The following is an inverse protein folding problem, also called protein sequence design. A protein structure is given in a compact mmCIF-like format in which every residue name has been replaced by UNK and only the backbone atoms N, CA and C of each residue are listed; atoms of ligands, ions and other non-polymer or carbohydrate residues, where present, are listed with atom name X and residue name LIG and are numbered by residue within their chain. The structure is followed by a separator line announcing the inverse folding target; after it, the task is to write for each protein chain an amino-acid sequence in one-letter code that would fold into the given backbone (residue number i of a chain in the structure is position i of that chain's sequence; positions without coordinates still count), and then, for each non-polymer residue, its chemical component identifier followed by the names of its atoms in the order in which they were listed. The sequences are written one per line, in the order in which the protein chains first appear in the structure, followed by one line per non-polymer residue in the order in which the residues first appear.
data_IF_817245109114
#
_entry.id   IF_817245109114
#
_cell.length_a   1.000
_cell.length_b   1.000
_cell.length_c   1.000
_cell.angle_alpha   90.00
_cell.angle_beta   90.00
_cell.angle_gamma   90.00
#
_symmetry.space_group_name_H-M   'P 1'
#
loop_
_entity.id
_entity.type
_entity.pdbx_description
1 polymer ?
#
# COMPACT_ATOMS: atom_id res chain seq x y z
N UNK A 1 -15.38 2.13 -12.81
CA UNK A 1 -14.54 2.74 -12.08
C UNK A 1 -13.02 1.93 -12.56
N UNK A 2 -11.85 2.17 -13.40
CA UNK A 2 -10.71 1.56 -13.40
C UNK A 2 -9.76 1.63 -12.18
N UNK A 3 -9.44 0.52 -11.42
CA UNK A 3 -8.63 0.21 -10.38
C UNK A 3 -7.30 1.45 -10.13
N UNK A 4 -7.22 1.97 -9.35
CA UNK A 4 -6.78 3.31 -8.82
C UNK A 4 -5.01 2.56 -7.69
N UNK A 5 -3.76 2.72 -8.59
CA UNK A 5 -2.53 2.58 -7.59
C UNK A 5 -1.70 3.42 -6.76
N UNK A 6 -1.60 2.89 -5.44
CA UNK A 6 -1.10 4.30 -4.50
C UNK A 6 0.26 3.33 -4.07
N UNK A 7 1.17 4.41 -4.26
CA UNK A 7 2.70 3.88 -3.82
C UNK A 7 3.47 5.21 -2.92
N UNK A 8 3.78 4.05 -2.25
CA UNK A 8 4.24 4.59 -1.12
C UNK A 8 5.96 4.64 -1.14
N UNK A 9 6.54 5.63 -1.56
CA UNK A 9 8.28 5.81 -1.76
C UNK A 9 8.86 5.96 -0.74
N UNK A 10 9.46 5.71 -0.16
CA UNK A 10 10.63 5.72 0.79
C UNK A 10 12.03 6.61 0.21
N UNK A 11 12.30 7.23 1.36
CA UNK A 11 13.64 8.47 0.51
C UNK A 11 14.83 8.28 0.38
N UNK A 12 14.92 7.18 1.23
CA UNK A 12 16.27 6.43 1.24
C UNK A 12 16.51 4.89 1.54
N UNK A 13 17.54 4.08 1.45
CA UNK A 13 17.55 3.28 2.32
C UNK A 13 17.82 2.90 3.71
N UNK A 14 18.07 3.91 4.37
CA UNK A 14 18.09 4.23 5.72
C UNK A 14 16.55 4.33 6.84
N UNK A 15 16.01 4.80 6.04
CA UNK A 15 14.40 5.02 6.26
C UNK A 15 14.08 3.55 6.20
N UNK A 16 13.94 2.70 4.93
CA UNK A 16 13.63 1.74 4.83
C UNK A 16 13.70 0.52 5.86
N UNK A 17 15.42 0.47 6.37
CA UNK A 17 15.60 -0.33 7.36
C UNK A 17 15.26 0.08 8.92
N UNK A 18 14.85 1.35 8.89
CA UNK A 18 14.47 1.89 10.31
C UNK A 18 13.23 1.48 10.04
N UNK A 19 12.03 1.16 9.31
CA UNK A 19 10.76 1.27 8.97
C UNK A 19 10.26 -0.49 8.44
N UNK A 20 11.22 -1.16 8.39
CA UNK A 20 11.73 -2.77 8.06
C UNK A 20 10.28 -3.18 8.29
N UNK A 21 10.41 -3.69 9.83
CA UNK A 21 9.92 -4.20 11.02
C UNK A 21 7.75 -3.59 10.98
N UNK A 22 7.69 -2.04 10.53
CA UNK A 22 6.95 -1.78 10.73
C UNK A 22 5.73 -1.72 8.99
N UNK A 23 6.73 -1.99 7.77
CA UNK A 23 6.38 -1.97 6.98
C UNK A 23 6.00 -3.36 6.74
N UNK A 24 6.56 -4.37 7.46
CA UNK A 24 6.04 -6.07 7.24
C UNK A 24 4.51 -5.85 8.47
N UNK A 25 4.46 -5.10 9.24
CA UNK A 25 2.89 -5.54 9.81
C UNK A 25 2.35 -4.56 9.36
N UNK A 26 2.83 -3.57 8.55
CA UNK A 26 1.73 -2.86 7.44
C UNK A 26 1.11 -3.37 6.14
N UNK A 27 2.39 -4.24 5.99
CA UNK A 27 1.40 -4.89 4.90
C UNK A 27 0.78 -6.17 4.94
N UNK A 28 1.18 -7.03 6.66
CA UNK A 28 0.02 -7.57 6.99
C UNK A 28 -1.24 -7.21 7.68
N UNK A 29 -1.15 -5.38 7.78
CA UNK A 29 -2.36 -5.34 8.52
C UNK A 29 -3.46 -4.73 6.97
N UNK A 30 -2.69 -4.29 5.78
CA UNK A 30 -3.46 -3.96 4.50
C UNK A 30 -3.96 -5.44 4.16
N UNK A 31 -3.18 -6.72 4.04
CA UNK A 31 -4.16 -7.70 3.83
C UNK A 31 -5.29 -8.11 4.76
N UNK A 32 -5.13 -8.01 5.84
CA UNK A 32 -6.37 -8.04 6.99
C UNK A 32 -7.25 -7.30 7.19
N UNK A 33 -7.21 -5.98 6.19
CA UNK A 33 -8.46 -4.76 6.23
C UNK A 33 -8.64 -4.79 4.55
N UNK A 34 -9.46 -5.55 4.31
CA UNK A 34 -10.53 -5.22 3.05
C UNK A 34 -10.60 -3.89 2.36
N UNK A 35 -10.36 -3.17 2.92
CA UNK A 35 -10.31 -1.63 2.60
C UNK A 35 -9.93 -0.74 3.52
N UNK A 36 -9.45 0.49 2.59
CA UNK A 36 -9.07 1.66 2.90
C UNK A 36 -10.21 3.13 2.15
N UNK A 37 -10.00 3.72 3.45
CA UNK A 37 -10.44 4.92 3.09
C UNK A 37 -10.14 6.42 2.57
N UNK A 38 -9.74 7.00 1.91
CA UNK A 38 -9.06 8.14 1.65
C UNK A 38 -9.72 8.93 1.05
N UNK A 39 -9.41 10.35 1.86
CA UNK A 39 -10.50 11.33 1.08
C UNK A 39 -11.97 11.50 1.33
N UNK A 40 -12.43 10.46 2.03
CA UNK A 40 -14.07 9.97 2.26
C UNK A 40 -14.65 8.98 1.45
N UNK A 41 -13.73 8.54 0.44
CA UNK A 41 -14.20 7.46 -0.49
C UNK A 41 -13.54 6.00 -0.14
N UNK A 42 -13.89 5.13 -0.37
CA UNK A 42 -13.79 4.11 0.34
C UNK A 42 -13.57 3.03 -1.32
N UNK A 43 -12.08 2.31 -0.63
CA UNK A 43 -11.90 1.34 -1.54
C UNK A 43 -11.71 -0.09 -1.39
N UNK A 44 -11.58 -1.32 -1.74
CA UNK A 44 -10.99 -2.44 -1.48
C UNK A 44 -9.89 -2.78 -1.99
N UNK A 45 -9.52 -3.33 -0.89
CA UNK A 45 -7.71 -3.63 -1.13
C UNK A 45 -7.74 -4.36 -2.56
N UNK A 46 -7.29 -4.58 -3.71
CA UNK A 46 -6.85 -5.74 -4.22
C UNK A 46 -5.95 -6.43 -4.35
N UNK A 47 -4.65 -5.28 -4.52
CA UNK A 47 -3.16 -6.23 -4.33
C UNK A 47 -2.59 -5.54 -3.49
N UNK A 48 -1.26 -5.91 -3.01
CA UNK A 48 -0.22 -5.24 -2.35
C UNK A 48 0.69 -5.90 -2.12
N UNK A 49 1.77 -5.01 -3.19
CA UNK A 49 3.33 -5.52 -3.35
C UNK A 49 4.21 -4.79 -2.56
N UNK A 50 5.28 -5.30 -1.91
CA UNK A 50 6.76 -4.29 -2.01
C UNK A 50 7.73 -4.60 -2.79
N UNK A 51 7.90 -3.16 -3.49
CA UNK A 51 8.64 -3.31 -4.57
C UNK A 51 10.32 -3.26 -3.98
N UNK A 52 11.55 -3.69 -4.79
CA UNK A 52 12.47 -3.37 -4.62
C UNK A 52 13.18 -2.86 -5.51
N UNK A 53 13.46 -2.15 -6.18
CA UNK A 53 13.95 -1.51 -7.83
C UNK A 53 15.36 -0.68 -6.99
N UNK A 54 16.46 -1.48 -7.71
CA UNK A 54 18.20 -0.32 -7.53
C UNK A 54 18.16 -0.01 -6.33
N UNK A 55 18.10 1.26 -5.94
CA UNK A 55 18.09 1.98 -4.69
C UNK A 55 16.72 2.11 -4.24
N UNK A 56 15.50 1.93 -4.91
CA UNK A 56 14.52 2.33 -4.28
C UNK A 56 13.74 1.03 -3.67
N UNK A 57 13.27 1.78 -2.38
CA UNK A 57 12.46 0.01 -2.08
C UNK A 57 10.53 1.27 -1.75
N UNK A 58 9.36 0.85 -2.23
CA UNK A 58 8.21 1.44 -2.10
C UNK A 58 7.20 0.32 -1.92
N UNK A 59 6.18 0.43 -1.38
CA UNK A 59 5.08 -0.27 -1.29
C UNK A 59 3.98 0.61 -2.05
N UNK A 60 3.38 -1.26 -3.07
CA UNK A 60 2.22 -0.59 -4.12
C UNK A 60 0.88 -1.49 -3.43
N UNK A 61 0.28 -0.59 -3.66
CA UNK A 61 -1.67 -0.89 -3.49
C UNK A 61 -2.36 -1.06 -4.25
N UNK A 62 -2.76 -1.57 -4.84
CA UNK A 62 -3.80 -1.58 -6.16
C UNK A 62 -5.34 -1.76 -5.28
N UNK A 63 -6.01 -0.04 -5.38
CA UNK A 63 -7.31 -0.05 -4.64
C UNK A 63 -8.62 -0.29 -5.70
N UNK A 64 -9.46 -0.73 -5.64
CA UNK A 64 -11.01 -0.50 -6.47
C UNK A 64 -12.01 -0.13 -5.75
N UNK A 65 -12.64 0.91 -6.41
CA UNK A 65 -13.64 1.48 -5.85
C UNK A 65 -14.68 0.29 -5.19
N UNK A 66 -15.08 0.40 -3.72
CA UNK A 66 -16.09 -0.07 -3.13
C UNK A 66 -17.64 -0.05 -3.25
N UNK A 67 -17.70 -0.36 -4.40
CA UNK A 67 -19.24 -0.18 -5.01
C UNK A 67 -20.39 -0.47 -3.69
N UNK A 68 -20.60 0.39 -2.92
CA UNK A 68 -21.79 0.64 -1.64
C UNK A 68 -23.17 -0.12 -2.64
N UNK A 69 -23.33 -0.96 -2.30
CA UNK A 69 -24.88 -1.49 -2.92
C UNK A 69 -25.87 -0.86 -2.29
#
# INVERSE_FOLDING_TARGET
MSPIRVQCIFPDNSTADVYVCEIGEFLRLTKLVNGITMEGINYNVVHTELIVEKETFYISVLLKHRNVQ
#
